data_IF_328992006681
#
_entry.id   IF_328992006681
#
_cell.length_a   1.000
_cell.length_b   1.000
_cell.length_c   1.000
_cell.angle_alpha   90.00
_cell.angle_beta   90.00
_cell.angle_gamma   90.00
#
_symmetry.space_group_name_H-M   'P 1'
#
loop_
_entity.id
_entity.type
_entity.pdbx_description
1 polymer ?
#
# COMPACT_ATOMS: atom_id res chain seq x y z
N UNK A 1 -11.15 -0.40 11.39
CA UNK A 1 -10.18 1.03 10.92
C UNK A 1 -11.41 2.42 10.19
N UNK A 2 -11.55 3.20 10.54
CA UNK A 2 -12.19 3.96 10.42
C UNK A 2 -11.85 4.48 8.86
N UNK A 3 -13.26 5.25 8.48
CA UNK A 3 -13.03 5.17 7.02
C UNK A 3 -12.18 6.70 6.35
N UNK A 4 -11.65 7.73 7.59
CA UNK A 4 -10.59 8.37 7.59
C UNK A 4 -9.77 7.83 7.65
N UNK A 5 -9.36 6.98 8.63
CA UNK A 5 -8.02 6.16 8.36
C UNK A 5 -7.71 5.33 7.03
N UNK A 6 -8.60 4.72 6.14
CA UNK A 6 -8.73 4.18 5.13
C UNK A 6 -8.52 5.42 3.69
N UNK A 7 -8.90 6.36 4.18
CA UNK A 7 -8.47 7.68 2.59
C UNK A 7 -6.94 7.49 3.18
N UNK A 8 -6.72 8.28 4.64
CA UNK A 8 -4.63 8.11 4.81
C UNK A 8 -4.01 7.24 4.48
N UNK A 9 -4.61 6.00 4.80
CA UNK A 9 -3.73 5.27 3.83
C UNK A 9 -3.79 4.93 2.68
N UNK A 10 -4.90 5.19 1.41
CA UNK A 10 -5.01 5.44 0.18
C UNK A 10 -4.11 6.74 -0.59
N UNK A 11 -4.15 7.09 0.23
CA UNK A 11 -3.31 8.19 0.06
C UNK A 11 -1.88 8.23 0.19
N UNK A 12 -1.14 7.43 1.35
CA UNK A 12 -0.03 7.27 1.38
C UNK A 12 0.13 6.34 0.69
N UNK A 13 -0.47 4.91 0.32
CA UNK A 13 -0.09 4.25 -1.03
C UNK A 13 -0.06 5.40 -2.51
N UNK A 14 -0.78 5.91 -2.95
CA UNK A 14 -0.73 6.32 -3.48
C UNK A 14 0.42 7.65 -3.97
N UNK A 15 0.44 8.18 -3.01
CA UNK A 15 2.05 9.11 -2.55
C UNK A 15 2.86 8.91 -2.19
N UNK A 16 3.15 7.23 -2.42
CA UNK A 16 4.54 6.47 -1.41
C UNK A 16 5.42 6.99 -2.01
N UNK A 17 6.28 7.63 -3.15
CA UNK A 17 7.55 7.68 -3.59
C UNK A 17 7.92 9.55 -3.39
N UNK A 18 6.62 10.18 -3.22
CA UNK A 18 6.79 11.56 -2.67
C UNK A 18 6.93 11.86 -1.39
N UNK A 19 6.43 10.66 -0.38
CA UNK A 19 6.89 10.36 1.23
C UNK A 19 8.34 9.63 1.55
N UNK A 20 8.73 9.14 0.28
CA UNK A 20 10.17 8.55 0.77
C UNK A 20 11.01 9.81 0.32
N UNK A 21 10.94 10.58 -0.42
CA UNK A 21 11.60 12.29 -0.59
C UNK A 21 11.73 13.11 0.72
N UNK A 22 10.50 12.99 1.15
CA UNK A 22 10.10 14.13 2.25
C UNK A 22 10.84 13.70 3.68
N UNK A 23 11.20 14.61 4.24
CA UNK A 23 12.25 13.89 5.21
C UNK A 23 11.87 14.35 7.03
N UNK A 24 10.49 15.18 6.92
CA UNK A 24 9.42 15.27 7.80
C UNK A 24 9.38 14.14 8.60
N UNK A 25 9.21 14.42 10.24
CA UNK A 25 8.78 13.49 10.97
C UNK A 25 7.55 12.50 10.48
N UNK A 26 6.19 13.18 10.68
CA UNK A 26 4.96 12.36 10.18
C UNK A 26 5.47 11.37 8.80
N UNK A 27 5.64 12.19 7.88
CA UNK A 27 6.21 11.21 6.49
C UNK A 27 7.75 10.66 6.86
N UNK A 28 8.65 10.61 7.58
CA UNK A 28 9.27 8.95 8.05
C UNK A 28 8.67 7.68 8.64
N UNK A 29 7.83 7.90 9.54
CA UNK A 29 6.51 7.76 9.76
C UNK A 29 5.84 6.25 9.16
N UNK A 30 5.00 7.16 7.78
CA UNK A 30 4.34 6.80 6.79
C UNK A 30 5.53 5.67 5.72
N UNK A 31 6.70 6.29 5.87
CA UNK A 31 7.83 5.63 4.45
C UNK A 31 8.32 4.61 5.30
N UNK A 32 8.09 4.72 6.83
CA UNK A 32 8.82 3.42 7.66
C UNK A 32 7.42 2.04 7.42
N UNK A 33 6.11 2.31 7.45
CA UNK A 33 4.99 1.70 7.86
C UNK A 33 4.71 1.53 6.03
N UNK A 34 4.97 1.87 5.39
CA UNK A 34 5.01 1.51 3.83
C UNK A 34 6.26 0.47 3.64
N UNK A 35 7.15 1.24 3.75
CA UNK A 35 8.14 -0.64 3.78
C UNK A 35 8.13 -1.66 4.31
N UNK A 36 7.85 -1.64 5.42
CA UNK A 36 6.99 -2.99 6.37
C UNK A 36 5.87 -3.41 5.75
N UNK A 37 5.18 -2.59 5.24
CA UNK A 37 4.05 -3.70 4.41
C UNK A 37 3.85 -3.92 3.76
N UNK A 38 5.50 -3.53 2.35
CA UNK A 38 6.17 -4.09 0.90
C UNK A 38 6.62 -5.58 1.61
N UNK A 39 7.86 -5.29 2.19
CA UNK A 39 8.17 -6.44 3.21
C UNK A 39 7.28 -8.02 3.66
N UNK A 40 6.50 -7.48 4.26
CA UNK A 40 5.64 -8.02 4.78
C UNK A 40 4.72 -9.00 3.43
N UNK A 41 4.42 -8.45 2.35
CA UNK A 41 4.12 -9.47 1.72
C UNK A 41 4.70 -9.80 0.55
N UNK A 42 5.56 -9.10 0.43
CA UNK A 42 6.62 -9.79 -0.62
C UNK A 42 7.63 -10.87 -0.20
N UNK A 43 7.18 -11.13 1.03
CA UNK A 43 7.50 -12.61 1.72
C UNK A 43 6.49 -14.02 2.00
N UNK A 44 5.31 -13.56 1.72
CA UNK A 44 4.00 -13.88 2.49
C UNK A 44 3.01 -13.60 1.21
N UNK A 45 2.70 -13.26 0.02
CA UNK A 45 1.72 -13.29 -0.89
C UNK A 45 2.29 -12.20 -2.00
N UNK A 46 2.74 -13.36 -3.06
CA UNK A 46 3.53 -12.31 -4.16
C UNK A 46 2.52 -11.45 -4.79
N UNK A 47 1.02 -11.73 -4.79
CA UNK A 47 -0.59 -11.19 -5.17
C UNK A 47 -0.23 -9.57 -4.92
N UNK A 48 -0.55 -9.94 -3.37
CA UNK A 48 -0.28 -8.55 -2.97
C UNK A 48 1.19 -7.45 -2.81
N UNK A 49 2.24 -8.11 -3.23
CA UNK A 49 3.30 -7.61 -3.77
C UNK A 49 3.36 -7.10 -4.62
N UNK A 50 2.89 -7.68 -5.76
CA UNK A 50 2.85 -7.19 -6.73
C UNK A 50 1.86 -5.94 -7.56
N UNK A 51 0.79 -6.17 -6.74
CA UNK A 51 -0.07 -4.66 -6.67
C UNK A 51 0.24 -3.67 -6.51
N UNK A 52 1.07 -3.46 -4.78
CA UNK A 52 2.04 -2.34 -4.52
C UNK A 52 2.95 -2.37 -5.57
N UNK A 53 3.80 -3.12 -5.92
CA UNK A 53 4.63 -2.66 -7.25
C UNK A 53 4.04 -1.96 -7.94
N UNK A 54 2.90 -3.00 -9.08
CA UNK A 54 2.32 -2.29 -10.47
C UNK A 54 1.31 -1.35 -10.21
N UNK A 55 0.27 -0.85 -8.81
CA UNK A 55 -0.57 -0.09 -8.81
C UNK A 55 0.13 1.12 -8.12
N UNK A 56 0.96 0.87 -7.09
CA UNK A 56 1.17 2.01 -6.35
C UNK A 56 2.48 2.50 -6.43
N UNK A 57 3.86 1.53 -7.02
CA UNK A 57 4.91 2.34 -7.36
C UNK A 57 5.20 2.13 -8.65
N UNK A 58 4.68 1.98 -9.86
CA UNK A 58 4.64 2.02 -11.15
C UNK A 58 3.30 2.76 -11.71
N UNK A 59 2.01 2.92 -10.84
CA UNK A 59 0.87 3.80 -11.05
C UNK A 59 0.30 3.17 -11.99
N UNK A 60 -0.05 2.28 -12.81
CA UNK A 60 -0.50 1.23 -13.66
C UNK A 60 -2.24 1.32 -13.06
N UNK A 61 -2.70 1.05 -14.55
CA UNK A 61 -4.04 1.02 -13.99
C UNK A 61 -4.66 0.01 -13.80
N UNK A 62 -6.04 0.12 -13.32
CA UNK A 62 -6.37 -1.53 -12.91
C UNK A 62 -6.51 -2.62 -13.76
N UNK A 63 -7.04 -2.36 -14.71
CA UNK A 63 -6.97 -3.34 -15.70
C UNK A 63 -5.28 -3.39 -16.06
N UNK A 64 -4.64 -3.05 -16.41
CA UNK A 64 -3.15 -2.91 -16.22
C UNK A 64 -2.72 -4.21 -15.21
N UNK A 65 -3.17 -3.98 -14.25
CA UNK A 65 -2.08 -4.88 -12.77
C UNK A 65 -3.39 -5.81 -13.27
N UNK A 66 -4.33 -6.52 -13.46
CA UNK A 66 -5.20 -7.07 -13.57
C UNK A 66 -4.53 -8.22 -14.79
N UNK A 67 -3.93 -7.42 -15.94
CA UNK A 67 -3.50 -8.68 -17.15
C UNK A 67 -2.10 -8.81 -16.73
N UNK A 68 -1.25 -8.31 -15.64
CA UNK A 68 0.24 -8.35 -15.60
C UNK A 68 0.00 -9.56 -14.72
N UNK A 69 -0.95 -9.49 -13.75
CA UNK A 69 -0.26 -10.71 -12.31
C UNK A 69 -1.60 -11.69 -12.92
N UNK A 70 -2.49 -11.50 -13.86
CA UNK A 70 -3.40 -12.83 -13.95
C UNK A 70 -4.56 -12.87 -12.99
N UNK A 71 -5.01 -12.14 -12.63
CA UNK A 71 -6.08 -11.78 -11.53
C UNK A 71 -7.51 -11.54 -11.79
N UNK A 72 -8.33 -11.68 -10.91
CA UNK A 72 -9.84 -11.07 -11.34
C UNK A 72 -10.10 -10.35 -10.59
N UNK A 73 -11.37 -9.38 -11.21
CA UNK A 73 -11.49 -7.81 -10.57
C UNK A 73 -11.46 -8.02 -9.09
N UNK A 74 -11.97 -9.46 -8.80
CA UNK A 74 -12.60 -9.73 -6.95
C UNK A 74 -11.42 -10.15 -5.85
N UNK A 75 -10.72 -10.68 -6.95
CA UNK A 75 -9.34 -10.60 -6.04
C UNK A 75 -8.28 -9.29 -6.30
N UNK A 76 -8.61 -8.80 -6.81
CA UNK A 76 -8.01 -7.36 -7.31
C UNK A 76 -8.45 -6.53 -5.71
N UNK A 77 -9.85 -6.26 -5.72
CA UNK A 77 -10.60 -5.49 -4.70
C UNK A 77 -10.17 -6.05 -3.36
N UNK A 78 -10.27 -7.30 -3.19
CA UNK A 78 -9.82 -7.78 -1.84
C UNK A 78 -8.58 -7.93 -0.96
N UNK A 79 -7.56 -7.97 -2.20
CA UNK A 79 -5.96 -7.71 -2.07
C UNK A 79 -5.66 -6.38 -1.68
N UNK A 80 -6.38 -5.05 -2.49
CA UNK A 80 -6.11 -3.84 -2.07
C UNK A 80 -6.91 -3.24 -0.86
N UNK A 81 -8.06 -3.75 -0.50
CA UNK A 81 -8.08 -3.78 1.07
C UNK A 81 -7.82 -4.50 1.83
N UNK A 82 -6.98 -5.91 1.58
CA UNK A 82 -5.83 -6.27 3.03
C UNK A 82 -4.87 -5.09 3.21
N UNK A 83 -4.13 -5.02 1.93
CA UNK A 83 -3.01 -4.21 1.73
C UNK A 83 -3.39 -2.83 2.40
N UNK A 84 -4.63 -2.15 2.33
CA UNK A 84 -4.64 -0.61 3.31
C UNK A 84 -4.93 -1.05 4.44
N UNK A 85 -5.50 -2.48 5.05
CA UNK A 85 -5.83 -2.47 6.17
C UNK A 85 -4.70 -2.88 7.10
N UNK A 86 -3.72 -3.56 6.57
CA UNK A 86 -2.30 -4.01 6.91
C UNK A 86 -1.40 -2.89 6.85
N UNK A 87 -1.02 -1.91 6.00
CA UNK A 87 -0.56 -0.40 6.12
C UNK A 87 -1.56 0.01 7.42
N UNK A 88 -2.61 0.28 7.98
CA UNK A 88 -3.16 0.95 9.09
C UNK A 88 -2.29 0.21 10.44
N UNK A 89 -2.01 -1.11 10.26
CA UNK A 89 -1.76 -1.75 11.40
C UNK A 89 -0.62 -1.06 11.44
N UNK A 90 0.48 -1.21 10.55
CA UNK A 90 2.16 -0.47 10.92
C UNK A 90 1.93 1.08 10.81
N UNK A 91 1.12 1.53 10.20
CA UNK A 91 1.06 3.30 10.50
C UNK A 91 0.73 3.56 11.76
N UNK A 92 -0.24 2.71 12.70
CA UNK A 92 -0.38 3.46 14.04
C UNK A 92 0.55 3.08 14.85
N UNK A 93 1.27 1.63 14.75
CA UNK A 93 2.65 1.06 15.32
C UNK A 93 3.46 2.34 15.06
N UNK A 94 4.15 3.17 13.78
CA UNK A 94 5.05 3.70 13.86
C UNK A 94 4.10 5.58 14.44
N UNK A 95 3.31 5.66 14.76
CA UNK A 95 2.48 6.93 15.19
C UNK A 95 2.26 7.87 13.86
N UNK A 96 2.15 7.34 12.55
CA UNK A 96 1.11 7.73 11.13
C UNK A 96 -0.11 8.28 11.11
N UNK A 97 -0.94 7.31 11.82
CA UNK A 97 -2.60 7.25 11.98
C UNK A 97 -2.46 8.08 12.54
#
# INVERSE_FOLDING_TARGET
MTIEDRQKCRAALWHWKLIERQTDPRNLSWAQALRRTAAYYERRDPIRAGILKERYRRHRTEEQVLEELHIGRTTYQKANTDLMSTLAVYAAQEGAL
#
